data_IF_085695636896
#
_entry.id   IF_085695636896
#
_cell.length_a   1.000
_cell.length_b   1.000
_cell.length_c   1.000
_cell.angle_alpha   90.00
_cell.angle_beta   90.00
_cell.angle_gamma   90.00
#
_symmetry.space_group_name_H-M   'P 1'
#
loop_
_entity.id
_entity.type
_entity.pdbx_description
1 polymer ?
#
# COMPACT_ATOMS: atom_id res chain seq x y z
N UNK A 1 53.92 53.65 45.20
CA UNK A 1 53.18 53.70 44.04
C UNK A 1 52.90 52.14 43.23
N UNK A 2 51.37 51.86 42.96
CA UNK A 2 51.52 50.53 42.90
C UNK A 2 50.56 50.56 41.55
N UNK A 3 51.25 49.93 40.92
CA UNK A 3 50.60 49.38 39.31
C UNK A 3 49.56 48.47 39.52
N UNK A 4 48.65 49.38 38.82
CA UNK A 4 47.38 48.16 38.61
C UNK A 4 47.45 47.45 36.97
N UNK A 5 47.63 45.98 37.39
CA UNK A 5 47.71 45.52 35.88
C UNK A 5 45.90 45.51 35.92
N UNK A 6 45.15 45.53 34.09
CA UNK A 6 44.28 45.38 33.81
C UNK A 6 44.45 44.01 32.80
N UNK A 7 43.77 42.88 33.54
CA UNK A 7 43.57 41.71 32.84
C UNK A 7 42.78 41.76 32.16
N UNK A 8 42.66 41.90 30.76
CA UNK A 8 42.03 42.15 29.75
C UNK A 8 40.92 40.41 29.41
N UNK A 9 39.57 40.53 29.74
CA UNK A 9 39.27 39.40 29.34
C UNK A 9 38.21 39.35 27.88
N UNK A 10 39.10 38.11 26.87
CA UNK A 10 38.46 38.46 25.92
C UNK A 10 37.54 37.12 25.63
N UNK A 11 36.18 37.63 25.86
CA UNK A 11 34.96 36.89 25.77
C UNK A 11 35.36 36.55 24.16
N UNK A 12 35.78 35.34 23.74
CA UNK A 12 35.03 34.69 22.17
C UNK A 12 33.63 33.96 22.43
N UNK A 13 32.77 35.18 21.49
CA UNK A 13 31.78 34.53 21.43
C UNK A 13 31.59 33.61 20.26
N UNK A 14 31.21 32.61 20.86
CA UNK A 14 31.24 31.39 19.70
C UNK A 14 29.51 31.61 19.25
N UNK A 15 29.33 32.00 18.22
CA UNK A 15 28.31 32.06 17.52
C UNK A 15 27.90 30.75 16.99
N UNK A 16 27.47 29.60 17.86
CA UNK A 16 26.57 28.57 17.63
C UNK A 16 25.87 28.90 16.41
N UNK A 17 25.78 28.80 15.05
CA UNK A 17 25.03 28.35 13.86
C UNK A 17 23.98 26.86 14.62
N UNK A 18 22.71 26.74 15.16
CA UNK A 18 21.92 26.09 15.02
C UNK A 18 21.29 26.36 14.32
N UNK A 19 21.63 25.28 13.03
CA UNK A 19 20.51 24.86 11.91
C UNK A 19 19.16 24.71 12.96
N UNK A 20 18.19 25.72 12.57
CA UNK A 20 16.58 25.12 13.07
C UNK A 20 16.70 24.38 12.06
N UNK A 21 16.34 22.90 12.54
CA UNK A 21 15.95 22.15 11.60
C UNK A 21 14.11 22.50 10.87
N UNK A 22 14.14 22.90 10.25
CA UNK A 22 12.47 23.26 10.20
C UNK A 22 12.12 22.24 10.43
N UNK A 23 10.74 22.60 11.41
CA UNK A 23 9.31 21.47 11.94
C UNK A 23 8.86 21.45 10.42
N UNK A 24 8.60 20.82 9.48
CA UNK A 24 7.77 20.22 8.03
C UNK A 24 6.81 19.71 8.81
N UNK A 25 5.69 20.20 8.82
CA UNK A 25 4.40 20.09 8.96
C UNK A 25 4.01 18.70 8.40
N UNK A 26 3.30 17.68 8.89
CA UNK A 26 3.12 16.64 7.92
C UNK A 26 2.08 16.97 7.01
N UNK A 27 1.40 17.99 7.13
CA UNK A 27 0.50 18.70 5.56
C UNK A 27 1.62 18.80 4.57
N UNK A 28 2.80 19.55 4.98
CA UNK A 28 3.77 20.04 3.90
C UNK A 28 4.43 18.90 3.30
N UNK A 29 4.63 17.54 4.08
CA UNK A 29 5.11 16.30 3.60
C UNK A 29 4.31 15.58 2.62
N UNK A 30 2.80 15.74 2.55
CA UNK A 30 2.22 14.74 1.67
C UNK A 30 1.76 15.89 0.61
N UNK A 31 1.87 17.54 0.65
CA UNK A 31 2.21 18.05 -0.73
C UNK A 31 3.06 17.79 -1.19
N UNK A 32 4.31 17.58 -0.83
CA UNK A 32 5.45 17.46 -2.04
C UNK A 32 5.39 16.21 -2.48
N UNK A 33 5.00 14.98 -1.69
CA UNK A 33 4.66 13.78 -1.92
C UNK A 33 3.54 13.52 -3.23
N UNK A 34 2.77 14.19 -3.15
CA UNK A 34 1.60 14.90 -4.27
C UNK A 34 2.08 15.07 -5.55
N UNK A 35 3.23 16.07 -5.37
CA UNK A 35 3.81 16.32 -6.93
C UNK A 35 4.23 14.90 -7.55
N UNK A 36 4.70 14.23 -6.62
CA UNK A 36 5.27 12.43 -7.48
C UNK A 36 4.26 11.50 -7.92
N UNK A 37 3.54 11.39 -6.57
CA UNK A 37 2.19 10.23 -6.18
C UNK A 37 1.09 10.77 -6.74
N UNK A 38 0.42 11.95 -6.80
CA UNK A 38 -0.42 12.61 -7.48
C UNK A 38 -1.30 12.99 -6.33
N UNK A 39 -2.68 14.36 -6.45
CA UNK A 39 -3.01 14.63 -5.99
C UNK A 39 -3.65 13.64 -4.70
N UNK A 40 -4.87 12.76 -5.35
CA UNK A 40 -5.64 11.92 -4.76
C UNK A 40 -4.63 11.51 -3.60
N UNK A 41 -3.64 10.81 -3.98
CA UNK A 41 -2.72 9.89 -2.81
C UNK A 41 -2.39 10.95 -1.64
N UNK A 42 -1.83 12.48 -1.98
CA UNK A 42 -1.57 13.05 -0.75
C UNK A 42 -2.91 13.41 0.25
N UNK A 43 -3.88 14.03 -0.95
CA UNK A 43 -5.44 13.88 0.47
C UNK A 43 -5.55 13.10 0.87
N UNK A 44 -5.54 11.42 0.58
CA UNK A 44 -5.63 9.79 1.37
C UNK A 44 -5.02 9.60 2.39
N UNK A 45 -3.49 9.74 2.02
CA UNK A 45 -2.34 9.40 2.74
C UNK A 45 -2.56 10.56 3.99
N UNK A 46 -2.77 11.63 3.72
CA UNK A 46 -2.36 12.81 4.81
C UNK A 46 -3.93 12.06 5.90
N UNK A 47 -5.06 11.78 5.36
CA UNK A 47 -6.29 11.57 6.01
C UNK A 47 -6.21 9.94 6.77
N UNK A 48 -5.10 9.04 6.46
CA UNK A 48 -5.18 8.05 6.90
C UNK A 48 -3.96 8.15 7.80
N UNK A 49 -3.13 9.13 7.96
CA UNK A 49 -2.18 9.41 9.29
C UNK A 49 -2.69 9.96 9.87
N UNK A 50 -4.18 10.38 10.02
CA UNK A 50 -4.56 10.71 11.21
C UNK A 50 -6.09 10.10 11.70
N UNK A 51 -6.37 8.71 10.68
CA UNK A 51 -7.32 8.09 11.22
C UNK A 51 -6.48 6.79 11.70
N UNK A 52 -7.06 6.42 13.01
CA UNK A 52 -6.30 5.43 14.05
C UNK A 52 -6.55 3.99 13.36
N UNK A 53 -5.63 2.95 13.93
CA UNK A 53 -5.64 1.89 13.87
C UNK A 53 -5.57 1.18 14.85
N UNK A 54 -6.03 0.35 15.09
CA UNK A 54 -5.89 -0.83 16.72
C UNK A 54 -5.09 -2.34 16.19
N UNK A 55 -4.99 -2.92 17.33
CA UNK A 55 -4.75 -4.38 17.23
C UNK A 55 -6.17 -5.37 17.11
N UNK A 56 -7.14 -5.07 17.34
CA UNK A 56 -8.53 -5.33 16.57
C UNK A 56 -8.72 -5.07 15.37
N UNK A 57 -8.23 -4.52 14.59
CA UNK A 57 -8.27 -3.73 13.00
C UNK A 57 -8.15 -4.82 12.03
N UNK A 58 -8.77 -5.18 10.86
CA UNK A 58 -8.64 -6.16 9.95
C UNK A 58 -8.18 -4.75 8.62
N UNK A 59 -7.22 -4.73 8.38
CA UNK A 59 -7.05 -3.65 7.25
C UNK A 59 -6.33 -3.87 5.85
N UNK A 60 -7.07 -3.70 5.32
CA UNK A 60 -6.86 -3.98 3.64
C UNK A 60 -6.33 -2.91 2.74
N UNK A 61 -4.99 -2.98 2.61
CA UNK A 61 -3.94 -2.25 2.24
C UNK A 61 -3.48 -2.14 0.67
N UNK A 62 -4.07 -1.36 -0.46
CA UNK A 62 -3.96 -1.43 -1.96
C UNK A 62 -4.30 -0.36 -2.95
N UNK A 63 -4.63 -0.27 -3.83
CA UNK A 63 -4.45 0.36 -4.64
C UNK A 63 -6.05 1.08 -5.15
N UNK A 64 -6.68 1.03 -6.65
CA UNK A 64 -7.94 1.49 -6.89
C UNK A 64 -8.74 0.73 -6.52
N UNK A 65 -7.96 -1.10 -6.65
CA UNK A 65 -9.32 -2.23 -6.23
C UNK A 65 -9.61 -2.24 -4.41
N UNK A 66 -8.43 -2.11 -3.98
CA UNK A 66 -9.40 -1.95 -2.39
C UNK A 66 -9.39 -0.60 -2.53
N UNK A 67 -9.37 0.53 -3.25
CA UNK A 67 -10.04 1.92 -2.73
C UNK A 67 -11.87 1.42 -3.03
N UNK A 68 -12.12 1.08 -3.80
CA UNK A 68 -13.42 1.07 -4.79
C UNK A 68 -14.23 0.25 -3.91
N UNK A 69 -14.47 -0.34 -2.51
CA UNK A 69 -15.45 -1.17 -1.47
C UNK A 69 -15.30 -0.33 -0.06
N UNK A 70 -16.76 -0.44 0.10
CA UNK A 70 -16.64 -0.03 1.52
C UNK A 70 -16.56 -1.51 2.60
N UNK A 71 -15.52 -1.32 2.82
CA UNK A 71 -15.26 -2.85 3.32
C UNK A 71 -15.77 -3.41 4.58
N UNK A 72 -16.36 -2.43 5.11
CA UNK A 72 -17.03 -2.43 6.96
C UNK A 72 -17.87 -2.67 6.87
N UNK A 73 -18.77 -2.03 5.57
CA UNK A 73 -20.09 -2.24 5.55
C UNK A 73 -20.26 -3.70 4.18
N UNK A 74 -19.47 -4.30 3.17
CA UNK A 74 -19.72 -5.62 2.98
C UNK A 74 -19.71 -6.50 3.70
N UNK A 75 -18.56 -6.37 5.08
CA UNK A 75 -18.35 -7.35 5.66
C UNK A 75 -19.42 -6.74 6.99
N UNK A 76 -20.18 -6.14 7.13
CA UNK A 76 -20.84 -5.78 8.55
C UNK A 76 -19.91 -5.98 9.56
N UNK A 77 -18.69 -5.05 9.92
CA UNK A 77 -18.27 -5.26 10.67
C UNK A 77 -16.89 -4.15 10.34
N UNK A 78 -16.96 -2.94 11.91
CA UNK A 78 -17.10 -1.70 11.91
C UNK A 78 -14.82 -1.77 12.17
N UNK A 79 -14.58 -2.68 12.42
CA UNK A 79 -13.18 -2.60 12.07
C UNK A 79 -12.58 -3.24 11.53
N UNK A 80 -13.35 -3.46 10.13
CA UNK A 80 -12.65 -3.64 8.38
C UNK A 80 -12.45 -2.13 8.16
N UNK A 81 -11.00 -2.26 7.70
CA UNK A 81 -10.91 -0.25 7.63
C UNK A 81 -9.95 -0.80 6.18
N UNK A 82 -10.67 0.19 5.25
CA UNK A 82 -10.00 0.44 3.97
C UNK A 82 -8.92 1.86 3.98
N UNK A 83 -7.53 1.12 3.47
CA UNK A 83 -6.85 1.79 2.95
C UNK A 83 -6.09 1.75 1.49
N UNK A 84 -6.97 1.84 1.26
CA UNK A 84 -6.64 1.27 -0.73
C UNK A 84 -6.74 3.03 -1.11
N UNK A 85 -5.74 3.35 -2.04
CA UNK A 85 -5.79 4.51 -3.03
C UNK A 85 -5.64 4.54 -4.09
N UNK A 86 -6.79 4.73 -4.83
CA UNK A 86 -6.44 4.81 -6.76
C UNK A 86 -5.20 5.05 -7.36
N UNK A 87 -4.42 4.04 -8.11
CA UNK A 87 -3.15 4.58 -9.04
C UNK A 87 -2.30 4.57 -7.89
N UNK A 88 -2.10 3.81 -7.15
CA UNK A 88 -0.85 3.61 -5.70
C UNK A 88 -0.23 2.29 -6.36
N UNK A 89 0.76 2.22 -6.39
CA UNK A 89 2.10 1.83 -6.17
C UNK A 89 2.50 0.76 -4.90
N UNK A 90 3.23 0.37 -5.15
CA UNK A 90 4.30 -0.40 -3.82
C UNK A 90 5.21 1.07 -3.53
N UNK A 91 5.88 1.57 -4.19
CA UNK A 91 6.63 2.65 -3.11
C UNK A 91 5.03 3.41 -2.75
N UNK A 92 4.40 3.88 -3.27
CA UNK A 92 3.22 4.48 -2.61
C UNK A 92 2.83 4.57 -1.26
N UNK A 93 2.62 3.04 -1.07
CA UNK A 93 2.13 1.85 -0.07
C UNK A 93 3.47 2.10 0.86
N UNK A 94 4.51 1.72 0.59
CA UNK A 94 6.03 1.92 1.56
C UNK A 94 6.01 3.42 1.95
N UNK A 95 5.50 4.06 1.16
CA UNK A 95 5.91 5.32 2.09
C UNK A 95 4.59 6.14 2.85
N UNK A 96 3.34 4.95 3.05
CA UNK A 96 2.53 5.66 4.11
C UNK A 96 1.49 4.56 4.53
N UNK A 97 2.63 2.90 4.72
CA UNK A 97 1.93 2.43 5.66
C UNK A 97 1.97 2.42 7.00
N UNK A 98 3.38 3.28 7.81
CA UNK A 98 3.40 3.76 9.01
C UNK A 98 2.93 3.79 10.54
N UNK A 99 1.26 4.34 9.32
CA UNK A 99 0.67 4.81 10.78
C UNK A 99 -0.23 3.05 10.63
N UNK A 100 -0.42 2.48 9.73
CA UNK A 100 -0.98 1.27 9.73
C UNK A 100 -0.36 0.27 10.62
N UNK A 101 0.69 0.54 10.69
CA UNK A 101 1.87 -0.48 11.21
C UNK A 101 2.16 0.03 12.10
N UNK A 102 1.95 1.14 13.31
CA UNK A 102 1.84 1.52 14.35
C UNK A 102 0.91 1.16 15.05
N UNK A 103 -0.56 0.43 14.41
CA UNK A 103 -1.49 0.25 15.42
C UNK A 103 -1.65 -0.86 15.45
N UNK A 104 -0.58 -1.92 14.49
CA UNK A 104 -0.53 -3.34 15.39
C UNK A 104 -1.88 -4.34 14.72
N UNK A 105 -2.28 -3.98 13.49
CA UNK A 105 -3.52 -4.32 13.30
C UNK A 105 -3.68 -6.05 13.08
N UNK A 106 -5.01 -6.48 13.55
CA UNK A 106 -4.92 -8.06 13.52
C UNK A 106 -4.51 -8.62 12.32
N UNK A 107 -5.05 -8.32 11.71
CA UNK A 107 -4.73 -8.73 9.57
C UNK A 107 -4.28 -7.58 8.91
N UNK A 108 -3.74 -8.07 8.16
CA UNK A 108 -3.22 -6.72 6.77
C UNK A 108 -3.73 -7.42 5.45
N UNK A 109 -5.00 -7.43 4.67
CA UNK A 109 -4.65 -8.20 3.50
C UNK A 109 -3.91 -6.98 2.44
N UNK A 110 -3.23 -7.19 1.59
CA UNK A 110 -2.52 -6.67 0.96
C UNK A 110 -2.59 -7.03 -0.67
N UNK A 111 -2.68 -5.56 -1.83
CA UNK A 111 -2.98 -6.07 -3.20
C UNK A 111 -2.51 -4.98 -3.61
N UNK A 112 -1.49 -5.05 -5.01
CA UNK A 112 -0.82 -3.90 -5.15
C UNK A 112 -0.04 -4.58 -6.09
N UNK A 113 0.39 -3.57 -7.58
CA UNK A 113 1.60 -4.13 -8.31
C UNK A 113 0.79 -3.93 -10.05
N UNK A 114 -0.72 -3.87 -10.18
CA UNK A 114 -1.08 -4.00 -11.65
C UNK A 114 -0.76 -1.88 -12.10
N UNK A 115 -0.63 -1.34 -10.99
CA UNK A 115 0.19 -0.19 -11.60
C UNK A 115 1.10 -0.10 -11.83
N UNK A 116 2.22 -0.72 -11.05
CA UNK A 116 3.48 -0.86 -11.29
C UNK A 116 3.95 -1.29 -13.10
N UNK A 117 2.49 -2.66 -12.77
CA UNK A 117 2.86 -3.24 -14.48
C UNK A 117 2.55 -2.10 -15.52
N UNK A 118 1.76 -1.25 -15.26
CA UNK A 118 1.57 0.14 -15.98
C UNK A 118 2.62 1.00 -16.16
N UNK A 119 3.60 0.92 -15.39
CA UNK A 119 4.64 1.74 -15.74
C UNK A 119 5.88 1.29 -16.05
N UNK A 120 5.68 -0.19 -16.64
CA UNK A 120 6.97 -1.29 -17.66
C UNK A 120 7.33 -1.46 -16.54
N UNK A 121 7.37 -1.53 -15.34
CA UNK A 121 8.29 -2.70 -14.50
C UNK A 121 8.33 -4.36 -14.74
N UNK A 122 9.28 -4.62 -14.55
CA UNK A 122 9.52 -6.48 -14.82
C UNK A 122 8.75 -7.06 -13.88
N UNK A 123 8.01 -8.45 -13.91
CA UNK A 123 7.98 -9.31 -12.93
C UNK A 123 8.64 -9.09 -11.58
N UNK A 124 10.03 -9.24 -12.00
CA UNK A 124 10.80 -9.53 -10.91
C UNK A 124 10.79 -8.51 -9.99
N UNK A 125 11.24 -7.29 -10.74
CA UNK A 125 11.29 -6.36 -9.71
C UNK A 125 10.36 -5.54 -9.18
N UNK A 126 8.64 -6.44 -9.37
CA UNK A 126 7.76 -5.69 -8.68
C UNK A 126 7.38 -6.71 -7.70
N UNK A 127 7.90 -8.33 -7.91
CA UNK A 127 8.12 -8.89 -7.01
C UNK A 127 9.09 -8.61 -5.91
N UNK A 128 10.55 -8.36 -6.40
CA UNK A 128 11.43 -7.72 -5.17
C UNK A 128 10.85 -6.78 -4.08
N UNK A 129 10.31 -5.52 -5.19
CA UNK A 129 9.51 -4.42 -4.51
C UNK A 129 8.52 -4.98 -2.99
N UNK A 130 7.84 -6.24 -3.78
CA UNK A 130 6.20 -6.15 -2.66
C UNK A 130 7.56 -7.05 -1.62
N UNK A 131 8.29 -8.19 -1.93
CA UNK A 131 9.06 -9.03 -0.86
C UNK A 131 9.66 -7.93 0.35
N UNK A 132 10.25 -6.64 -0.33
CA UNK A 132 10.48 -5.17 0.70
C UNK A 132 9.76 -5.48 1.22
N UNK A 133 8.86 -4.46 1.08
CA UNK A 133 7.72 -4.25 1.17
C UNK A 133 7.34 -5.15 2.91
N UNK A 134 7.00 -6.75 2.49
CA UNK A 134 6.48 -7.24 3.38
C UNK A 134 7.58 -7.85 4.50
N UNK A 135 8.95 -8.13 4.41
CA UNK A 135 10.01 -7.50 5.06
C UNK A 135 9.83 -5.98 5.81
N UNK A 136 9.01 -5.53 5.60
CA UNK A 136 8.76 -3.82 6.46
C UNK A 136 7.78 -4.22 7.50
N UNK A 137 6.56 -4.74 6.69
CA UNK A 137 5.13 -5.14 7.53
C UNK A 137 5.71 -6.05 8.54
N UNK A 138 6.33 -7.45 8.05
CA UNK A 138 7.02 -8.10 9.45
C UNK A 138 8.00 -7.59 10.17
N UNK A 139 8.89 -6.99 10.03
CA UNK A 139 9.26 -6.25 11.07
C UNK A 139 8.98 -5.39 11.79
N UNK A 140 8.07 -4.33 11.93
CA UNK A 140 7.35 -3.53 12.02
C UNK A 140 6.12 -3.98 12.92
N UNK A 141 5.49 -4.34 12.38
CA UNK A 141 4.13 -5.48 12.85
C UNK A 141 4.24 -7.20 12.98
N UNK A 142 5.06 -7.37 13.63
CA UNK A 142 4.82 -8.79 13.50
C UNK A 142 4.22 -9.67 13.79
N UNK A 143 3.37 -9.15 15.07
CA UNK A 143 2.09 -10.06 15.35
C UNK A 143 1.25 -9.94 14.19
N UNK A 144 1.01 -9.00 13.23
CA UNK A 144 -0.20 -8.74 12.11
C UNK A 144 0.13 -10.39 11.67
N UNK A 145 -1.28 -11.00 11.67
CA UNK A 145 -1.36 -11.71 9.68
C UNK A 145 -1.36 -11.16 8.81
N UNK A 146 -0.63 -11.55 7.79
CA UNK A 146 -0.51 -10.51 6.76
C UNK A 146 -0.83 -11.93 5.66
N UNK A 147 -1.56 -11.20 4.86
CA UNK A 147 -2.28 -12.14 3.55
C UNK A 147 -1.50 -11.31 2.82
N UNK A 148 -1.38 -11.84 1.33
CA UNK A 148 -0.95 -11.28 0.30
C UNK A 148 -1.70 -11.98 -0.60
N UNK A 149 -2.67 -11.03 -1.70
CA UNK A 149 -3.57 -11.79 -2.94
C UNK A 149 -3.13 -11.48 -4.10
N UNK A 150 -3.45 -12.07 -4.72
CA UNK A 150 -2.80 -12.25 -6.00
C UNK A 150 -3.17 -11.37 -6.93
N UNK A 151 -2.56 -10.65 -7.76
CA UNK A 151 -3.12 -9.39 -8.93
C UNK A 151 -4.12 -10.62 -9.68
N UNK A 152 -5.05 -9.40 -9.73
CA UNK A 152 -6.36 -9.95 -10.47
C UNK A 152 -6.34 -9.93 -12.26
N UNK A 153 -7.53 -10.95 -12.81
CA UNK A 153 -6.96 -11.26 -14.30
C UNK A 153 -7.65 -9.41 -14.78
N UNK A 154 -6.96 -8.94 -16.09
CA UNK A 154 -7.11 -8.03 -16.82
C UNK A 154 -7.59 -8.28 -18.00
N UNK A 155 -9.06 -7.11 -18.73
CA UNK A 155 -9.80 -7.63 -20.15
C UNK A 155 -8.94 -6.65 -21.23
N UNK A 156 -8.37 -7.01 -21.97
CA UNK A 156 -7.74 -6.66 -22.98
C UNK A 156 -9.45 -5.50 -24.08
N UNK A 157 -10.03 -6.68 -24.22
CA UNK A 157 -10.93 -6.43 -25.03
C UNK A 157 -11.65 -5.04 -25.11
N UNK A 158 -11.85 -4.88 -23.75
CA UNK A 158 -12.45 -2.81 -23.69
C UNK A 158 -11.94 -2.02 -23.82
N UNK A 159 -9.97 -2.20 -23.69
CA UNK A 159 -9.20 -1.27 -24.77
C UNK A 159 -8.80 0.21 -23.78
N UNK A 160 -9.45 -0.07 -22.68
CA UNK A 160 -9.24 1.21 -21.67
C UNK A 160 -7.94 1.45 -21.22
N UNK A 161 -7.19 0.77 -20.85
CA UNK A 161 -6.37 0.78 -20.11
C UNK A 161 -4.79 0.21 -21.28
N UNK A 162 -4.15 1.16 -22.26
CA UNK A 162 -3.39 0.75 -22.98
C UNK A 162 -2.20 -0.05 -22.48
N UNK A 163 -1.94 1.09 -21.07
CA UNK A 163 -0.37 0.82 -20.80
C UNK A 163 0.04 -0.68 -19.93
N UNK A 164 -1.63 -1.38 -19.70
CA UNK A 164 -1.26 -2.91 -19.76
C UNK A 164 -1.77 -3.40 -20.52
N UNK A 165 -2.14 -3.62 -21.74
CA UNK A 165 -2.00 -4.16 -22.88
C UNK A 165 -1.28 -5.32 -23.09
N UNK A 166 -1.41 -6.70 -23.67
CA UNK A 166 -0.50 -8.41 -23.52
C UNK A 166 0.30 -8.21 -22.21
N UNK A 167 0.51 -7.34 -21.19
CA UNK A 167 1.14 -7.84 -19.97
C UNK A 167 0.17 -8.68 -18.92
N UNK A 168 -0.53 -9.61 -19.53
CA UNK A 168 -1.55 -10.48 -18.55
C UNK A 168 -0.53 -11.57 -18.28
N UNK A 169 0.98 -11.87 -19.23
CA UNK A 169 1.92 -12.83 -18.64
C UNK A 169 2.55 -12.22 -17.70
N UNK A 170 2.98 -10.98 -17.79
CA UNK A 170 3.73 -10.20 -16.86
C UNK A 170 2.90 -10.44 -15.52
N UNK A 171 1.77 -9.75 -15.25
CA UNK A 171 0.97 -10.24 -14.13
C UNK A 171 0.85 -11.88 -13.29
N UNK A 172 0.78 -12.67 -14.58
CA UNK A 172 0.84 -13.82 -14.06
C UNK A 172 2.50 -14.83 -13.47
N UNK A 173 3.59 -14.06 -13.75
CA UNK A 173 4.49 -13.76 -13.03
C UNK A 173 4.56 -13.53 -12.08
N UNK A 174 4.69 -12.52 -11.86
CA UNK A 174 4.47 -11.72 -10.48
C UNK A 174 3.46 -12.83 -9.44
N UNK A 175 2.59 -13.08 -9.86
CA UNK A 175 1.61 -13.88 -9.19
C UNK A 175 2.28 -15.11 -8.34
N UNK A 176 2.95 -16.10 -9.23
CA UNK A 176 3.81 -17.20 -9.34
C UNK A 176 4.66 -16.84 -8.52
N UNK A 177 5.95 -15.58 -8.59
CA UNK A 177 7.04 -15.22 -7.68
C UNK A 177 6.27 -14.60 -6.22
N UNK A 178 5.21 -13.99 -6.12
CA UNK A 178 4.66 -13.89 -5.08
C UNK A 178 4.35 -14.97 -3.76
N UNK A 179 3.68 -15.46 -4.68
CA UNK A 179 3.35 -17.67 -4.43
C UNK A 179 4.35 -18.11 -3.36
N UNK A 180 5.46 -18.11 -4.65
CA UNK A 180 6.72 -18.67 -4.41
C UNK A 180 7.32 -18.20 -2.71
N UNK A 181 7.25 -16.88 -2.86
CA UNK A 181 7.59 -16.32 -0.85
C UNK A 181 7.31 -16.25 -0.20
N UNK A 182 5.70 -17.03 -0.05
CA UNK A 182 5.18 -16.84 0.74
C UNK A 182 5.87 -17.32 2.61
N UNK A 183 6.28 -18.94 2.27
CA UNK A 183 6.16 -19.41 3.72
C UNK A 183 8.13 -18.71 3.90
N UNK A 184 9.10 -18.38 2.99
CA UNK A 184 9.83 -17.81 3.39
C UNK A 184 9.66 -16.32 4.15
N UNK A 185 8.81 -15.49 3.67
CA UNK A 185 8.66 -13.76 3.97
C UNK A 185 7.23 -14.42 5.26
N UNK A 186 6.90 -15.58 5.69
CA UNK A 186 5.62 -15.83 6.84
C UNK A 186 4.39 -15.08 6.33
N UNK A 187 3.83 -15.00 5.49
CA UNK A 187 2.88 -14.75 4.68
C UNK A 187 1.44 -15.79 4.02
N UNK A 188 0.56 -15.63 4.18
CA UNK A 188 -0.86 -16.64 3.63
C UNK A 188 -0.97 -16.10 2.32
N UNK A 189 -0.38 -16.50 1.13
CA UNK A 189 -0.80 -16.28 -0.12
C UNK A 189 -2.05 -16.84 -0.40
N UNK A 190 -3.25 -15.68 -0.81
CA UNK A 190 -4.58 -16.40 -1.40
C UNK A 190 -4.45 -15.67 -2.80
N UNK A 191 -4.75 -16.67 -3.11
CA UNK A 191 -5.23 -16.70 -4.84
C UNK A 191 -6.35 -16.08 -5.63
N UNK A 192 -7.07 -14.95 -4.91
CA UNK A 192 -8.63 -14.48 -5.67
C UNK A 192 -8.62 -14.67 -6.97
N UNK A 193 -7.66 -14.73 -8.11
CA UNK A 193 -7.50 -14.64 -9.25
C UNK A 193 -8.61 -15.36 -9.71
N UNK A 194 -8.86 -16.93 -9.44
CA UNK A 194 -9.82 -17.57 -10.44
C UNK A 194 -11.61 -17.32 -10.31
N UNK A 195 -11.80 -16.42 -8.84
CA UNK A 195 -13.08 -16.06 -8.70
C UNK A 195 -13.42 -15.05 -9.75
N UNK A 196 -12.25 -14.20 -10.18
CA UNK A 196 -12.78 -13.01 -11.11
C UNK A 196 -12.29 -13.40 -12.52
N UNK A 197 -12.03 -14.50 -13.31
CA UNK A 197 -11.08 -14.97 -14.27
C UNK A 197 -12.43 -16.01 -15.61
N UNK A 198 -12.68 -15.80 -16.01
CA UNK A 198 -13.19 -15.90 -17.21
C UNK A 198 -12.80 -17.36 -17.75
N UNK A 199 -13.86 -18.27 -18.67
CA UNK A 199 -12.90 -19.40 -19.14
C UNK A 199 -11.72 -19.23 -20.24
N UNK A 200 -11.38 -17.93 -20.41
CA UNK A 200 -10.02 -17.30 -21.33
C UNK A 200 -8.99 -16.37 -20.60
N UNK A 201 -9.00 -16.91 -19.23
CA UNK A 201 -7.94 -16.44 -18.12
C UNK A 201 -8.42 -14.68 -18.01
N UNK A 202 -9.25 -14.44 -18.56
CA UNK A 202 -9.26 -12.67 -18.50
C UNK A 202 -10.57 -12.52 -17.52
N UNK A 203 -10.10 -10.93 -17.17
CA UNK A 203 -11.18 -10.46 -16.32
C UNK A 203 -12.49 -10.98 -16.77
N UNK A 204 -13.87 -11.42 -16.14
CA UNK A 204 -14.65 -11.86 -16.54
C UNK A 204 -15.71 -10.55 -16.90
N UNK A 205 -16.04 -10.32 -18.05
CA UNK A 205 -17.14 -9.19 -18.43
C UNK A 205 -18.23 -8.76 -17.42
N UNK A 206 -18.75 -9.65 -16.96
CA UNK A 206 -20.04 -9.27 -15.95
C UNK A 206 -19.27 -8.62 -14.68
N UNK A 207 -18.33 -8.58 -14.32
CA UNK A 207 -17.70 -8.29 -13.31
C UNK A 207 -16.98 -6.50 -13.57
N UNK A 208 -16.88 -6.29 -14.61
CA UNK A 208 -15.83 -5.20 -15.01
C UNK A 208 -16.37 -4.12 -16.25
N UNK A 209 -16.72 -3.23 -16.15
CA UNK A 209 -16.73 -2.58 -16.82
C UNK A 209 -15.78 -1.46 -17.67
N UNK A 210 -14.31 -1.93 -17.32
CA UNK A 210 -13.24 -1.14 -18.38
C UNK A 210 -12.14 -2.05 -18.10
N UNK A 211 -12.73 -3.27 -17.27
CA UNK A 211 -11.71 -4.90 -17.88
C UNK A 211 -10.46 -4.14 -17.37
N UNK A 212 -10.07 -3.55 -16.01
CA UNK A 212 -9.50 -3.54 -14.85
C UNK A 212 -10.16 -3.47 -13.53
N UNK A 213 -11.05 -2.41 -12.96
CA UNK A 213 -12.03 -1.94 -11.92
C UNK A 213 -13.27 -2.72 -12.09
N UNK A 214 -13.60 -3.55 -10.89
CA UNK A 214 -14.79 -4.10 -10.34
C UNK A 214 -16.08 -3.72 -10.26
N UNK A 215 -17.16 -3.92 -11.09
CA UNK A 215 -18.57 -3.82 -10.46
C UNK A 215 -19.47 -4.67 -9.09
N UNK A 216 -20.12 -3.67 -8.11
CA UNK A 216 -20.24 -4.25 -7.09
C UNK A 216 -20.49 -6.01 -6.88
N UNK A 217 -21.24 -6.37 -7.98
CA UNK A 217 -21.23 -7.98 -8.07
C UNK A 217 -20.02 -8.50 -7.73
N UNK A 218 -18.71 -8.53 -8.06
CA UNK A 218 -17.72 -8.82 -7.96
C UNK A 218 -16.95 -8.88 -6.54
N UNK A 219 -17.28 -7.35 -5.69
CA UNK A 219 -16.86 -7.47 -4.76
C UNK A 219 -18.18 -8.43 -3.42
N UNK A 220 -18.83 -8.96 -3.81
CA UNK A 220 -19.85 -9.75 -3.40
C UNK A 220 -19.16 -11.64 -3.30
N UNK A 221 -18.60 -11.50 -4.23
CA UNK A 221 -17.69 -12.47 -4.55
C UNK A 221 -16.20 -12.51 -3.99
N UNK A 222 -15.78 -11.59 -4.00
CA UNK A 222 -14.13 -11.49 -3.58
C UNK A 222 -14.70 -11.13 -1.69
N UNK A 223 -15.62 -10.64 -1.05
CA UNK A 223 -16.10 -11.00 0.36
C UNK A 223 -16.28 -12.34 0.44
N UNK A 224 -17.00 -13.01 0.08
CA UNK A 224 -17.70 -14.27 0.00
C UNK A 224 -16.33 -15.28 0.02
N UNK A 225 -15.70 -15.10 -0.65
CA UNK A 225 -14.28 -15.77 -0.61
C UNK A 225 -13.35 -15.82 0.46
N UNK A 226 -12.98 -14.52 0.84
CA UNK A 226 -12.35 -13.69 1.91
C UNK A 226 -12.87 -14.07 3.30
N UNK A 227 -14.37 -15.00 3.26
CA UNK A 227 -14.49 -15.08 4.71
C UNK A 227 -14.03 -16.02 5.49
N UNK A 228 -13.49 -16.81 4.90
CA UNK A 228 -12.84 -18.12 5.99
C UNK A 228 -11.72 -17.37 6.58
N UNK A 229 -10.54 -16.18 5.85
CA UNK A 229 -9.55 -15.54 6.71
C UNK A 229 -9.93 -14.36 7.41
N UNK A 230 -11.36 -13.91 7.42
CA UNK A 230 -11.38 -12.79 7.89
C UNK A 230 -12.13 -13.58 9.48
N UNK A 231 -12.65 -14.72 9.52
CA UNK A 231 -13.36 -15.26 10.43
C UNK A 231 -12.57 -15.78 11.37
N UNK A 232 -10.63 -16.48 10.98
CA UNK A 232 -10.12 -17.24 11.46
C UNK A 232 -9.20 -16.08 12.64
#
# INVERSE_FOLDING_TARGET
MKKKLLSGIIIAAASSLFMSAQNVTPTEVWKEKSKTLGELYGQRASLFELLPITSEDIVFVGNSLTHGCEWHELFNMPNVKNRGINGDIIEGIDQRIAPVLRGKPKKIFLLVGVNDVSHNLTADSIATATGKLIDRIRRESPETRLYVQSLLPINNSFRRYKNIFGKEQVIRDINTRLSAMADEKGFTWINVRPIFADKDDNLDPQFTNDGLHLLGPAYLCWRDFLLPYINE
#
